data_IF_870057958057
#
_entry.id   IF_870057958057
#
_cell.length_a   1.000
_cell.length_b   1.000
_cell.length_c   1.000
_cell.angle_alpha   90.00
_cell.angle_beta   90.00
_cell.angle_gamma   90.00
#
_symmetry.space_group_name_H-M   'P 1'
#
loop_
_entity.id
_entity.type
_entity.pdbx_description
1 polymer ?
#
# COMPACT_ATOMS: atom_id res chain seq x y z
N UNK A 1 -74.43 34.14 46.36
CA UNK A 1 -74.38 33.39 44.84
C UNK A 1 -73.31 33.01 44.53
N UNK A 2 -72.53 32.14 44.63
CA UNK A 2 -71.18 31.94 44.25
C UNK A 2 -71.12 31.61 42.77
N UNK A 3 -70.15 32.09 42.08
CA UNK A 3 -70.19 31.68 40.37
C UNK A 3 -68.43 31.23 40.13
N UNK A 4 -68.25 29.92 40.05
CA UNK A 4 -66.89 29.48 39.88
C UNK A 4 -65.91 29.99 38.84
N UNK A 5 -65.21 30.03 38.73
CA UNK A 5 -63.75 30.07 38.38
C UNK A 5 -63.71 27.95 37.65
N UNK A 6 -63.31 28.43 36.06
CA UNK A 6 -62.53 27.37 35.56
C UNK A 6 -61.42 27.91 34.81
N UNK A 7 -60.41 28.82 34.08
CA UNK A 7 -59.53 28.69 33.39
C UNK A 7 -58.77 27.30 33.64
N UNK A 8 -59.29 26.15 31.98
CA UNK A 8 -58.26 25.54 32.19
C UNK A 8 -56.58 25.89 31.12
N UNK A 9 -55.53 25.62 31.79
CA UNK A 9 -53.95 25.69 31.17
C UNK A 9 -54.09 24.42 30.74
N UNK A 10 -54.02 24.52 29.52
CA UNK A 10 -53.38 23.63 28.37
C UNK A 10 -51.98 22.84 28.78
N UNK A 11 -51.62 22.50 29.12
CA UNK A 11 -50.31 22.14 29.41
C UNK A 11 -50.07 21.51 28.19
N UNK A 12 -49.38 21.89 27.36
CA UNK A 12 -48.46 20.48 26.38
C UNK A 12 -47.44 20.60 26.54
N UNK A 13 -47.33 19.17 26.86
CA UNK A 13 -45.82 18.49 27.34
C UNK A 13 -45.46 18.54 26.17
N UNK A 14 -44.18 19.24 25.77
CA UNK A 14 -43.02 19.12 24.38
C UNK A 14 -42.78 17.81 25.19
N UNK A 15 -42.86 16.61 24.50
CA UNK A 15 -42.22 15.20 24.55
C UNK A 15 -41.12 16.14 23.99
N UNK A 16 -39.77 16.52 24.36
CA UNK A 16 -38.48 16.49 23.64
C UNK A 16 -38.10 15.10 23.14
N UNK A 17 -38.46 15.14 21.68
CA UNK A 17 -37.57 14.43 21.07
C UNK A 17 -36.42 13.74 21.19
N UNK A 18 -35.14 12.68 21.86
CA UNK A 18 -34.41 12.85 21.90
C UNK A 18 -33.23 13.32 20.62
N UNK A 19 -32.17 13.85 21.01
CA UNK A 19 -31.69 14.72 19.92
C UNK A 19 -30.86 13.72 18.92
N UNK A 20 -31.85 13.88 18.18
CA UNK A 20 -30.82 13.16 16.44
C UNK A 20 -29.74 14.36 16.58
N UNK A 21 -28.60 14.07 16.90
CA UNK A 21 -27.64 14.98 17.11
C UNK A 21 -27.02 14.54 15.83
N UNK A 22 -26.60 15.58 14.84
CA UNK A 22 -26.07 14.90 13.37
C UNK A 22 -24.67 15.02 14.44
N UNK A 23 -23.55 13.98 13.28
CA UNK A 23 -22.71 14.16 13.17
C UNK A 23 -21.37 15.11 14.26
N UNK A 24 -21.07 15.15 15.29
CA UNK A 24 -19.99 16.23 15.89
C UNK A 24 -18.94 16.34 15.06
N UNK A 25 -19.09 18.09 14.42
CA UNK A 25 -18.11 18.59 14.10
C UNK A 25 -16.56 17.81 14.52
N UNK A 26 -16.10 17.14 15.64
CA UNK A 26 -14.91 16.54 15.65
C UNK A 26 -15.08 15.14 15.15
N UNK A 27 -16.04 14.41 15.25
CA UNK A 27 -16.52 12.94 14.78
C UNK A 27 -16.28 13.25 12.72
N UNK A 28 -16.72 14.17 12.31
CA UNK A 28 -16.69 14.70 11.06
C UNK A 28 -15.36 14.85 10.45
N UNK A 29 -14.41 15.33 11.43
CA UNK A 29 -13.04 16.06 10.93
C UNK A 29 -11.85 14.64 11.24
N UNK A 30 -12.47 13.79 12.39
CA UNK A 30 -11.44 12.37 12.12
C UNK A 30 -11.44 11.37 11.42
N UNK A 31 -13.29 11.16 10.49
CA UNK A 31 -13.11 10.70 10.16
C UNK A 31 -12.90 10.91 8.76
N UNK A 32 -13.19 12.35 8.18
CA UNK A 32 -12.45 12.69 6.26
C UNK A 32 -10.65 12.28 6.90
N UNK A 33 -10.20 13.44 8.15
CA UNK A 33 -8.89 12.48 7.49
C UNK A 33 -8.03 11.44 8.00
N UNK A 34 -8.83 10.73 8.82
CA UNK A 34 -8.51 8.76 8.71
C UNK A 34 -8.84 8.08 7.43
N UNK A 35 -9.74 8.60 6.64
CA UNK A 35 -10.11 8.14 5.51
C UNK A 35 -8.83 8.74 4.32
N UNK A 36 -8.88 9.76 4.38
CA UNK A 36 -7.64 10.16 3.46
C UNK A 36 -6.07 9.23 3.32
N UNK A 37 -5.74 9.63 5.08
CA UNK A 37 -4.97 8.46 5.49
C UNK A 37 -4.90 7.10 4.66
N UNK A 38 -5.77 6.68 5.50
CA UNK A 38 -5.84 4.84 4.82
C UNK A 38 -5.84 4.78 3.67
N UNK A 39 -6.41 5.30 2.14
CA UNK A 39 -6.50 6.04 1.15
C UNK A 39 -4.48 5.63 0.62
N UNK A 40 -4.80 6.83 1.27
CA UNK A 40 -3.13 7.35 0.89
C UNK A 40 -1.90 6.08 1.20
N UNK A 41 -2.05 5.61 2.38
CA UNK A 41 -1.72 4.49 2.69
C UNK A 41 -1.56 3.06 1.55
N UNK A 42 -2.82 2.66 1.36
CA UNK A 42 -3.33 2.13 0.59
C UNK A 42 -2.38 2.44 -0.83
N UNK A 43 -2.23 3.56 -1.15
CA UNK A 43 -1.79 3.74 -2.94
C UNK A 43 -0.77 3.60 -2.39
N UNK A 44 0.08 3.56 -1.56
CA UNK A 44 1.71 3.50 -1.62
C UNK A 44 1.99 2.00 -1.12
N UNK A 45 1.36 1.51 -0.50
CA UNK A 45 1.22 -0.26 -0.31
C UNK A 45 1.26 -0.59 -1.90
N UNK A 46 0.07 -0.64 -2.51
CA UNK A 46 0.14 -0.72 -4.02
C UNK A 46 0.66 -0.97 -5.15
N UNK A 47 1.81 0.92 -5.10
CA UNK A 47 2.30 1.06 -5.87
C UNK A 47 3.61 0.15 -5.70
N UNK A 48 3.85 0.18 -4.34
CA UNK A 48 5.16 -1.09 -3.68
C UNK A 48 5.05 -2.57 -4.54
N UNK A 49 3.85 -3.05 -4.24
CA UNK A 49 3.46 -4.11 -5.23
C UNK A 49 3.58 -4.31 -6.19
N UNK A 50 3.19 -3.16 -7.10
CA UNK A 50 3.15 -3.37 -8.52
C UNK A 50 4.24 -3.30 -9.00
N UNK A 51 5.56 -2.34 -8.18
CA UNK A 51 7.05 -2.23 -8.32
C UNK A 51 7.69 -3.36 -8.53
N UNK A 52 6.94 -4.05 -7.24
CA UNK A 52 7.55 -5.58 -6.96
C UNK A 52 7.26 -6.65 -8.16
N UNK A 53 6.14 -6.76 -8.63
CA UNK A 53 5.42 -7.48 -9.77
C UNK A 53 6.94 -7.19 -11.07
N UNK A 54 6.64 -5.85 -11.35
CA UNK A 54 7.24 -5.38 -12.24
C UNK A 54 8.94 -5.91 -12.47
N UNK A 55 9.80 -5.78 -10.93
CA UNK A 55 10.76 -6.13 -11.57
C UNK A 55 11.20 -8.14 -11.66
N UNK A 56 9.98 -8.89 -10.64
CA UNK A 56 9.86 -10.16 -10.91
C UNK A 56 9.00 -10.30 -12.51
N UNK A 57 8.63 -10.17 -12.89
CA UNK A 57 8.01 -9.63 -14.82
C UNK A 57 9.70 -10.04 -15.55
N UNK A 58 10.14 -8.54 -14.91
CA UNK A 58 11.48 -8.51 -16.02
C UNK A 58 12.52 -9.57 -15.81
N UNK A 59 12.22 -10.26 -14.90
CA UNK A 59 13.54 -11.43 -14.48
C UNK A 59 13.00 -12.74 -15.22
N UNK A 60 11.63 -12.83 -15.07
CA UNK A 60 11.63 -13.65 -15.75
C UNK A 60 11.15 -14.49 -17.08
N UNK A 61 11.10 -12.81 -17.66
CA UNK A 61 10.96 -12.71 -19.11
C UNK A 61 13.04 -12.93 -19.53
N UNK A 62 13.99 -12.63 -18.69
CA UNK A 62 15.13 -12.76 -18.64
C UNK A 62 15.31 -14.54 -18.65
N UNK A 63 15.02 -14.76 -17.83
CA UNK A 63 15.03 -16.36 -17.60
C UNK A 63 14.66 -17.37 -18.40
N UNK A 64 13.68 -16.82 -19.22
CA UNK A 64 12.97 -17.44 -20.35
C UNK A 64 13.90 -16.86 -21.57
N UNK A 65 14.45 -16.04 -21.71
CA UNK A 65 15.66 -15.67 -23.03
C UNK A 65 16.83 -16.34 -22.81
N UNK A 66 17.14 -16.32 -21.18
CA UNK A 66 18.42 -17.25 -20.84
C UNK A 66 18.42 -19.25 -21.52
N UNK A 67 16.97 -19.49 -20.84
CA UNK A 67 16.94 -20.61 -21.17
C UNK A 67 16.71 -21.61 -22.75
N UNK A 68 16.12 -20.05 -23.30
CA UNK A 68 16.31 -20.80 -24.99
C UNK A 68 17.61 -20.11 -25.33
N UNK A 69 18.54 -19.42 -25.20
CA UNK A 69 19.88 -19.00 -25.43
C UNK A 69 21.22 -19.56 -24.43
N UNK A 70 21.02 -20.08 -23.76
CA UNK A 70 22.44 -21.17 -23.28
C UNK A 70 22.23 -22.36 -23.72
N UNK A 71 23.84 -22.21 -24.25
CA UNK A 71 24.38 -23.80 -24.88
C UNK A 71 24.05 -25.00 -24.41
N UNK A 72 23.41 -25.93 -25.36
CA UNK A 72 23.11 -27.38 -24.75
C UNK A 72 24.22 -28.38 -23.93
N UNK A 73 25.45 -27.79 -24.36
CA UNK A 73 26.48 -28.64 -23.88
C UNK A 73 27.05 -27.48 -22.06
N UNK A 74 26.07 -27.04 -21.71
CA UNK A 74 26.22 -26.30 -20.09
C UNK A 74 25.65 -28.04 -19.26
N UNK A 75 26.41 -28.00 -18.10
CA UNK A 75 25.62 -28.42 -16.85
C UNK A 75 24.33 -28.41 -16.54
N UNK A 76 23.89 -29.10 -16.19
CA UNK A 76 22.56 -29.19 -16.01
C UNK A 76 22.14 -28.04 -14.98
N UNK A 77 22.87 -28.21 -13.97
CA UNK A 77 23.13 -27.71 -12.34
C UNK A 77 23.48 -26.07 -12.73
N UNK A 78 24.37 -25.73 -13.52
CA UNK A 78 25.04 -24.42 -14.16
C UNK A 78 23.68 -23.72 -14.91
N UNK A 79 22.68 -24.52 -16.00
CA UNK A 79 21.94 -23.97 -16.55
C UNK A 79 20.56 -23.65 -15.72
N UNK A 80 20.36 -24.55 -14.52
CA UNK A 80 19.32 -23.85 -13.47
C UNK A 80 19.45 -22.47 -12.87
N UNK A 81 21.08 -22.59 -12.31
CA UNK A 81 21.60 -22.12 -11.77
C UNK A 81 21.62 -20.24 -12.26
N UNK A 82 22.35 -20.26 -13.54
CA UNK A 82 21.68 -19.30 -14.73
C UNK A 82 20.42 -18.29 -14.65
N UNK A 83 19.96 -19.74 -15.16
CA UNK A 83 18.47 -18.91 -15.22
C UNK A 83 17.83 -18.33 -14.02
N UNK A 84 18.04 -19.33 -12.56
CA UNK A 84 17.36 -18.50 -11.05
C UNK A 84 17.78 -16.87 -10.99
N UNK A 85 19.03 -17.26 -11.22
CA UNK A 85 19.70 -15.36 -11.02
C UNK A 85 19.02 -14.38 -11.14
N UNK A 86 18.66 -13.42 -10.73
CA UNK A 86 17.58 -12.15 -10.54
C UNK A 86 18.97 -11.10 -10.75
N UNK A 87 20.29 -10.92 -11.33
CA UNK A 87 20.37 -10.28 -10.72
C UNK A 87 21.92 -10.18 -12.21
N UNK A 88 22.11 -8.95 -13.04
CA UNK A 88 23.14 -9.25 -14.50
C UNK A 88 24.19 -9.48 -13.88
N UNK A 89 24.91 -8.53 -13.01
CA UNK A 89 26.57 -8.88 -12.50
C UNK A 89 26.75 -10.40 -12.20
N UNK A 90 25.41 -11.32 -11.37
CA UNK A 90 26.21 -12.41 -11.55
C UNK A 90 25.78 -13.33 -13.18
N UNK A 91 25.11 -13.21 -13.50
CA UNK A 91 24.83 -13.71 -14.67
C UNK A 91 26.24 -13.43 -15.48
N UNK A 92 26.74 -12.49 -15.08
CA UNK A 92 27.77 -12.18 -16.63
C UNK A 92 29.07 -12.88 -16.08
N UNK A 93 28.97 -13.41 -14.68
CA UNK A 93 30.44 -14.11 -14.14
C UNK A 93 30.11 -15.48 -14.68
N UNK A 94 29.24 -16.04 -15.32
CA UNK A 94 28.91 -17.59 -15.77
C UNK A 94 29.55 -17.48 -17.34
N UNK A 95 30.76 -18.68 -17.22
CA UNK A 95 31.71 -19.20 -18.59
C UNK A 95 30.95 -18.89 -19.45
N UNK A 96 29.81 -19.88 -19.10
CA UNK A 96 28.69 -19.64 -20.15
C UNK A 96 28.40 -17.79 -21.25
N UNK A 97 28.27 -17.42 -20.26
CA UNK A 97 27.74 -16.00 -20.87
C UNK A 97 28.29 -15.17 -21.97
N UNK A 98 29.34 -15.41 -22.53
CA UNK A 98 30.12 -15.02 -23.63
C UNK A 98 29.56 -15.59 -24.91
N UNK A 99 29.02 -16.62 -24.85
CA UNK A 99 28.25 -17.88 -25.77
C UNK A 99 27.09 -17.56 -25.98
N UNK A 100 26.45 -16.56 -25.28
CA UNK A 100 25.14 -16.37 -25.12
C UNK A 100 24.51 -15.43 -26.53
N UNK A 101 23.61 -15.58 -27.81
CA UNK A 101 23.41 -14.81 -28.25
C UNK A 101 23.42 -13.32 -28.27
N UNK A 102 23.85 -11.99 -28.68
CA UNK A 102 23.87 -10.97 -28.94
C UNK A 102 22.46 -10.09 -27.84
N UNK A 103 21.17 -11.23 -28.50
CA UNK A 103 19.85 -10.16 -27.62
C UNK A 103 19.35 -10.64 -26.53
N UNK A 104 20.25 -11.84 -25.90
CA UNK A 104 19.88 -12.47 -24.70
C UNK A 104 20.92 -11.42 -23.71
N UNK A 105 22.30 -11.18 -24.49
CA UNK A 105 23.17 -10.19 -23.82
C UNK A 105 22.52 -8.90 -23.65
N UNK A 106 22.12 -8.37 -24.23
CA UNK A 106 20.97 -7.09 -24.56
C UNK A 106 19.77 -6.61 -23.72
N UNK A 107 19.28 -8.00 -23.59
CA UNK A 107 18.12 -8.28 -22.53
C UNK A 107 18.72 -8.31 -21.03
N UNK A 108 19.35 -8.71 -20.45
CA UNK A 108 20.42 -8.80 -19.45
C UNK A 108 20.88 -7.38 -18.84
N UNK A 109 21.14 -6.72 -19.99
CA UNK A 109 21.32 -5.40 -19.68
C UNK A 109 20.35 -4.29 -19.50
N UNK A 110 20.08 -4.73 -20.31
CA UNK A 110 18.64 -3.64 -20.17
C UNK A 110 17.72 -4.02 -19.02
N UNK A 111 17.71 -5.26 -18.46
CA UNK A 111 17.11 -5.48 -17.13
C UNK A 111 17.60 -5.30 -16.22
N UNK A 112 19.06 -5.53 -16.27
CA UNK A 112 20.09 -4.35 -15.26
C UNK A 112 19.52 -3.28 -14.75
N UNK A 113 19.18 -2.06 -16.15
CA UNK A 113 19.00 -0.74 -16.21
C UNK A 113 17.57 -0.66 -15.58
N UNK A 114 16.57 -0.85 -16.28
CA UNK A 114 15.48 -1.27 -15.30
C UNK A 114 15.03 -1.49 -14.06
N UNK A 115 15.31 -2.78 -13.67
CA UNK A 115 15.77 -2.99 -12.55
C UNK A 115 16.17 -2.04 -10.89
N UNK A 116 17.17 -1.36 -11.56
CA UNK A 116 17.83 -0.06 -10.91
C UNK A 116 16.73 0.95 -11.14
N UNK A 117 16.65 1.44 -11.69
CA UNK A 117 15.03 2.38 -11.86
C UNK A 117 13.79 1.88 -10.74
N UNK A 118 13.27 0.67 -11.06
CA UNK A 118 12.57 0.10 -10.22
C UNK A 118 12.87 0.24 -8.80
N UNK A 119 14.70 0.06 -8.36
CA UNK A 119 14.87 0.06 -7.40
C UNK A 119 14.76 1.21 -6.60
N UNK A 120 15.54 2.16 -7.07
CA UNK A 120 15.46 3.86 -6.99
C UNK A 120 13.98 3.97 -6.62
N UNK A 121 12.71 4.04 -7.69
CA UNK A 121 11.52 4.27 -7.50
C UNK A 121 11.07 3.36 -5.83
N UNK A 122 11.20 2.03 -5.87
CA UNK A 122 11.08 1.80 -4.72
C UNK A 122 11.75 2.36 -3.10
N UNK A 123 12.64 2.73 -3.15
CA UNK A 123 13.43 3.41 -2.54
C UNK A 123 13.04 4.72 -2.14
N UNK A 124 12.32 5.92 -2.81
CA UNK A 124 11.63 6.33 -2.77
C UNK A 124 10.24 6.68 -2.71
N UNK A 125 9.46 5.61 -2.68
CA UNK A 125 8.70 5.34 -2.13
C UNK A 125 8.72 4.90 -0.44
N UNK A 126 9.62 4.05 -0.38
CA UNK A 126 9.67 3.75 1.29
C UNK A 126 10.11 5.15 2.07
N UNK A 127 10.62 6.15 1.43
CA UNK A 127 11.25 7.17 2.27
C UNK A 127 9.60 7.79 2.18
N UNK A 128 8.77 8.03 1.16
CA UNK A 128 7.59 8.75 1.55
C UNK A 128 6.58 7.99 2.15
N UNK A 129 6.89 6.43 2.52
CA UNK A 129 6.20 5.57 3.49
C UNK A 129 6.04 6.13 4.87
N UNK A 130 7.91 6.47 5.21
CA UNK A 130 8.31 6.98 6.68
C UNK A 130 7.80 8.11 7.10
N UNK A 131 7.87 8.75 6.25
CA UNK A 131 7.13 10.20 6.29
C UNK A 131 5.59 10.34 6.59
N UNK A 132 4.75 9.64 5.64
CA UNK A 132 3.54 9.14 6.03
C UNK A 132 3.35 8.34 7.04
N UNK A 133 4.35 7.43 7.85
CA UNK A 133 3.93 6.90 9.28
C UNK A 133 3.79 7.64 10.50
N UNK A 134 4.89 8.72 10.54
CA UNK A 134 4.66 9.83 10.98
C UNK A 134 3.22 10.52 11.06
N UNK A 135 2.89 10.46 10.03
CA UNK A 135 1.72 11.85 10.10
C UNK A 135 0.24 10.23 10.82
N UNK A 136 0.32 8.86 10.45
CA UNK A 136 -0.17 8.05 10.84
C UNK A 136 -0.22 7.64 12.56
N UNK A 137 1.20 8.09 13.15
CA UNK A 137 1.02 8.39 14.81
C UNK A 137 0.37 9.08 15.26
N UNK A 138 0.45 10.40 14.77
CA UNK A 138 0.16 11.96 14.94
C UNK A 138 -1.53 12.05 15.11
N UNK A 139 -2.24 11.19 13.66
CA UNK A 139 -3.35 11.30 13.78
C UNK A 139 -4.09 10.17 14.69
N UNK A 140 -3.30 9.03 15.13
CA UNK A 140 -3.51 8.51 16.04
C UNK A 140 -3.60 8.60 17.81
N UNK A 141 -2.59 9.81 17.67
CA UNK A 141 -2.93 10.52 19.37
C UNK A 141 -4.02 11.53 19.25
N UNK A 142 -4.17 12.33 18.14
CA UNK A 142 -5.46 13.33 17.84
C UNK A 142 -6.58 12.36 18.40
N UNK A 143 -6.46 10.98 17.77
CA UNK A 143 -8.10 10.04 18.22
C UNK A 143 -7.87 10.00 19.50
N UNK A 144 -6.61 9.61 20.20
CA UNK A 144 -6.43 8.92 21.32
C UNK A 144 -7.31 10.11 22.54
N UNK A 145 -7.14 11.11 21.90
CA UNK A 145 -7.13 12.26 22.83
C UNK A 145 -8.58 12.58 22.73
N UNK A 146 -9.26 12.77 21.65
CA UNK A 146 -10.49 13.19 21.58
C UNK A 146 -11.59 12.08 21.51
N UNK A 147 -11.11 11.04 20.66
CA UNK A 147 -12.39 9.88 20.62
C UNK A 147 -11.69 8.41 21.26
N UNK A 148 -10.92 8.04 22.71
CA UNK A 148 -10.22 7.09 22.53
C UNK A 148 -11.26 5.86 22.46
N UNK A 149 -12.58 5.46 22.62
CA UNK A 149 -13.22 4.49 22.30
C UNK A 149 -13.10 4.04 20.40
N UNK A 150 -12.87 4.85 19.86
CA UNK A 150 -12.85 4.28 18.78
C UNK A 150 -11.05 4.34 17.67
N UNK A 151 -10.23 4.44 18.67
CA UNK A 151 -8.64 4.39 18.55
C UNK A 151 -8.44 3.28 17.83
N UNK A 152 -9.07 1.98 18.53
CA UNK A 152 -8.38 0.51 18.18
C UNK A 152 -9.20 0.21 16.78
N UNK A 153 -10.45 0.59 16.51
CA UNK A 153 -10.96 0.51 15.19
C UNK A 153 -9.73 1.90 13.81
N UNK A 154 -9.35 2.69 14.39
CA UNK A 154 -8.47 3.33 13.06
C UNK A 154 -6.73 2.52 13.30
N UNK A 155 -6.79 2.60 14.55
CA UNK A 155 -5.38 1.47 14.29
C UNK A 155 -5.73 0.21 13.54
N UNK A 156 -6.55 -0.58 13.81
CA UNK A 156 -6.79 -1.67 12.48
C UNK A 156 -6.77 -1.35 11.05
N UNK A 157 -7.72 0.37 11.08
CA UNK A 157 -7.67 0.52 9.58
C UNK A 157 -6.51 0.76 8.55
N UNK A 158 -5.58 1.58 9.73
CA UNK A 158 -4.96 2.30 9.24
C UNK A 158 -2.81 1.36 8.95
N UNK A 159 -3.22 0.20 9.42
CA UNK A 159 -2.24 -0.57 9.35
C UNK A 159 -2.06 -2.27 8.39
N UNK A 160 -3.37 -2.19 8.04
CA UNK A 160 -3.55 -3.36 7.23
C UNK A 160 -4.32 -2.94 5.65
N UNK A 161 -3.62 -2.83 4.46
CA UNK A 161 -4.00 -2.70 3.28
C UNK A 161 -3.59 -3.79 2.51
N UNK A 162 -4.95 -3.92 1.46
CA UNK A 162 -4.85 -4.60 0.60
C UNK A 162 -4.91 -4.37 -0.55
N UNK A 163 -4.09 -4.74 -1.97
CA UNK A 163 -4.42 -4.15 -3.29
C UNK A 163 -5.84 -5.58 -3.53
N UNK A 164 -7.14 -4.59 -4.09
CA UNK A 164 -7.82 -5.52 -4.90
C UNK A 164 -7.25 -5.15 -6.08
N UNK A 165 -7.37 -6.71 -6.73
CA UNK A 165 -7.10 -6.76 -8.17
C UNK A 165 -7.64 -6.33 -8.79
#
# INVERSE_FOLDING_TARGET
MITKTSSVILLIAFSFSPACSGPDQVDLMLTENGIKLHRRGQDFYCQLQALGRKSQTLWDEVATDLEKGIPEDLPEDERKNMIAIRNAGLIRMFEAYPKLPMEVKERVDRAETEDQQIAAEMRMLNDSLRLFDRRVEQFLEEVKNLQPDSLESWQKRLIVYNCED
#
